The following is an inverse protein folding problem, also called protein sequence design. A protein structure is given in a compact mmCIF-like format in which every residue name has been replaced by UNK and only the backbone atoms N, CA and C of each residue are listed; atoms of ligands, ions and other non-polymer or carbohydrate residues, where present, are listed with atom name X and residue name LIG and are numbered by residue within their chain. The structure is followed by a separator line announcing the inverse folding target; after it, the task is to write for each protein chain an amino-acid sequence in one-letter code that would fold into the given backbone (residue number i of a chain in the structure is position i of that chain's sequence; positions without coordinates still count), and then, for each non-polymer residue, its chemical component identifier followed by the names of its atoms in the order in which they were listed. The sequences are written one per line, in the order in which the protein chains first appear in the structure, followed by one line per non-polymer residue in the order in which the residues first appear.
data_IF_289905826954
#
_entry.id   IF_289905826954
#
_cell.length_a   1.000
_cell.length_b   1.000
_cell.length_c   1.000
_cell.angle_alpha   90.00
_cell.angle_beta   90.00
_cell.angle_gamma   90.00
#
_symmetry.space_group_name_H-M   'P 1'
#
loop_
_entity.id
_entity.type
_entity.pdbx_description
1 polymer ?
#
# COMPACT_ATOMS: atom_id res chain seq x y z
N UNK A 1 38.11 52.68 22.18
CA UNK A 1 38.40 51.98 20.83
C UNK A 1 38.90 50.41 21.84
N UNK A 2 38.70 49.40 20.76
CA UNK A 2 38.33 49.22 19.44
C UNK A 2 37.43 47.72 19.08
N UNK A 3 36.18 47.36 19.03
CA UNK A 3 35.52 46.15 18.23
C UNK A 3 36.07 45.96 17.00
N UNK A 4 36.67 45.15 15.64
CA UNK A 4 35.47 43.93 16.09
C UNK A 4 36.14 42.77 15.12
N UNK A 5 35.83 41.51 15.41
CA UNK A 5 35.02 40.58 13.95
C UNK A 5 34.47 39.42 14.47
N UNK A 6 33.58 38.76 14.32
CA UNK A 6 32.92 37.61 14.60
C UNK A 6 33.34 36.31 13.52
N UNK A 7 32.97 35.29 13.15
CA UNK A 7 32.89 34.14 14.44
C UNK A 7 32.44 32.54 13.65
N UNK A 8 31.81 31.32 14.50
CA UNK A 8 31.89 30.02 14.24
C UNK A 8 30.91 29.43 15.71
N UNK A 9 29.35 29.38 15.37
CA UNK A 9 28.95 28.04 14.95
C UNK A 9 29.27 26.93 15.33
N UNK A 10 28.64 26.53 16.21
CA UNK A 10 28.72 25.02 15.90
C UNK A 10 27.47 24.46 17.14
N UNK A 11 26.23 23.99 16.54
CA UNK A 11 25.30 23.13 17.09
C UNK A 11 25.27 22.00 17.90
N UNK A 12 24.68 21.38 18.37
CA UNK A 12 24.07 20.09 18.33
C UNK A 12 24.46 20.10 19.85
N UNK A 13 22.88 19.54 20.35
CA UNK A 13 21.79 19.62 19.90
C UNK A 13 22.13 17.66 21.23
N UNK A 14 20.87 18.23 22.38
CA UNK A 14 20.81 17.60 23.56
C UNK A 14 20.15 15.77 23.41
N UNK A 15 21.00 15.16 24.07
CA UNK A 15 20.10 13.69 23.86
C UNK A 15 18.65 13.49 24.37
N UNK A 16 18.44 12.38 23.88
CA UNK A 16 17.09 12.19 24.53
C UNK A 16 17.31 10.35 24.08
N UNK A 17 16.22 9.59 25.40
CA UNK A 17 17.01 8.09 25.65
C UNK A 17 16.18 6.90 24.69
N UNK A 18 16.54 5.87 25.10
CA UNK A 18 16.51 4.84 24.42
C UNK A 18 15.27 3.86 24.53
N UNK A 19 14.38 3.79 23.74
CA UNK A 19 13.29 2.85 23.67
C UNK A 19 13.78 1.56 22.39
N UNK A 20 14.18 0.60 23.49
CA UNK A 20 14.33 -1.06 22.79
C UNK A 20 12.27 -1.60 22.81
N UNK A 21 12.15 -1.39 21.34
CA UNK A 21 11.45 -2.46 20.79
C UNK A 21 11.06 -2.76 19.43
N UNK A 22 12.42 -3.98 19.62
CA UNK A 22 11.94 -5.29 19.06
C UNK A 22 11.21 -5.67 17.77
N UNK A 23 11.51 -5.45 17.23
CA UNK A 23 11.26 -5.61 15.36
C UNK A 23 11.62 -7.66 15.66
N UNK A 24 9.96 -8.10 16.03
CA UNK A 24 9.58 -9.64 15.79
C UNK A 24 9.00 -9.77 14.59
N UNK A 25 9.68 -10.12 13.41
CA UNK A 25 10.27 -11.69 13.41
C UNK A 25 8.92 -12.67 14.09
N UNK A 26 7.68 -12.50 12.88
CA UNK A 26 6.56 -13.61 13.09
C UNK A 26 5.85 -14.02 11.83
N UNK A 27 7.22 -14.41 10.69
CA UNK A 27 7.48 -15.26 9.58
C UNK A 27 7.99 -16.47 9.73
N UNK A 28 8.93 -17.13 10.56
CA UNK A 28 9.47 -18.31 10.69
C UNK A 28 9.51 -18.79 12.03
N UNK A 29 8.64 -19.31 12.52
CA UNK A 29 8.51 -20.48 13.60
C UNK A 29 7.79 -21.69 13.07
N UNK A 30 7.21 -22.15 12.58
CA UNK A 30 6.14 -23.30 12.06
C UNK A 30 7.37 -24.39 11.52
N UNK A 31 8.20 -25.02 12.17
CA UNK A 31 8.79 -26.32 11.79
C UNK A 31 9.13 -27.53 13.01
N UNK A 32 8.09 -27.62 13.94
CA UNK A 32 8.17 -28.25 15.39
C UNK A 32 8.85 -29.76 14.46
N UNK A 33 10.13 -30.42 15.21
CA UNK A 33 10.44 -31.85 15.09
C UNK A 33 9.44 -32.76 15.18
N UNK A 34 9.46 -33.98 13.87
CA UNK A 34 8.75 -34.85 13.93
C UNK A 34 9.58 -36.58 14.04
N UNK A 35 10.23 -36.36 15.00
CA UNK A 35 10.87 -37.82 14.81
C UNK A 35 9.96 -39.20 15.26
N UNK A 36 9.77 -40.08 14.68
CA UNK A 36 9.35 -41.14 14.75
C UNK A 36 7.61 -41.78 14.36
N UNK A 37 8.17 -42.80 13.45
CA UNK A 37 7.09 -44.24 13.65
C UNK A 37 6.24 -44.20 12.31
N UNK A 38 6.30 -44.66 11.44
CA UNK A 38 5.68 -45.35 10.63
C UNK A 38 3.88 -45.69 10.86
N UNK A 39 2.93 -45.26 10.24
CA UNK A 39 1.42 -45.14 10.55
C UNK A 39 0.54 -44.80 9.04
N UNK A 40 0.00 -45.27 8.21
CA UNK A 40 -0.59 -44.68 7.52
C UNK A 40 -1.66 -44.14 8.11
N UNK A 41 -2.29 -42.83 8.22
CA UNK A 41 -3.41 -42.51 8.09
C UNK A 41 -3.81 -41.01 7.66
N UNK A 42 -4.99 -40.96 6.23
CA UNK A 42 -5.35 -39.96 5.98
C UNK A 42 -5.71 -38.80 6.96
N UNK A 43 -5.34 -37.94 7.24
CA UNK A 43 -5.64 -37.03 8.17
C UNK A 43 -5.50 -35.61 7.14
N UNK A 44 -7.21 -35.92 6.93
CA UNK A 44 -7.61 -34.40 6.02
C UNK A 44 -7.63 -33.49 6.76
N UNK A 45 -6.53 -32.74 6.36
CA UNK A 45 -6.29 -31.26 7.06
C UNK A 45 -7.61 -30.22 6.62
N UNK A 46 -8.74 -30.21 7.64
CA UNK A 46 -9.27 -29.36 7.25
C UNK A 46 -8.79 -27.51 7.22
N UNK A 47 -8.85 -27.04 6.23
CA UNK A 47 -8.25 -25.88 5.90
C UNK A 47 -9.21 -24.91 7.28
N UNK A 48 -8.83 -24.54 8.55
CA UNK A 48 -9.12 -23.62 9.28
C UNK A 48 -9.78 -22.22 8.68
N UNK A 49 -10.99 -22.30 7.88
CA UNK A 49 -11.63 -20.65 7.48
C UNK A 49 -11.12 -20.27 8.71
N UNK A 50 -10.08 -19.45 9.10
CA UNK A 50 -10.00 -18.47 10.07
C UNK A 50 -11.52 -17.61 9.73
N UNK A 51 -12.37 -17.40 10.91
CA UNK A 51 -13.58 -16.63 10.56
C UNK A 51 -13.03 -15.36 11.10
N UNK A 52 -13.40 -14.69 9.42
CA UNK A 52 -13.51 -13.30 9.60
C UNK A 52 -14.51 -12.62 10.14
N UNK A 53 -14.33 -12.07 11.41
CA UNK A 53 -14.97 -10.92 12.16
C UNK A 53 -16.14 -10.33 11.33
N UNK A 54 -17.27 -10.31 11.23
CA UNK A 54 -17.94 -9.76 10.36
C UNK A 54 -17.78 -8.22 10.14
N UNK A 55 -17.41 -7.49 9.15
CA UNK A 55 -16.90 -6.27 8.59
C UNK A 55 -18.07 -5.30 8.51
N UNK A 56 -18.03 -4.26 9.60
CA UNK A 56 -19.41 -3.56 9.54
C UNK A 56 -19.23 -2.55 7.77
N UNK A 57 -20.84 -2.55 7.39
CA UNK A 57 -20.91 -2.99 6.24
C UNK A 57 -20.54 -0.94 5.85
N UNK A 58 -20.82 -0.06 6.51
CA UNK A 58 -20.19 1.21 6.66
C UNK A 58 -18.91 1.05 5.92
N UNK A 59 -18.07 0.64 6.75
CA UNK A 59 -16.64 0.33 6.10
C UNK A 59 -16.28 -0.20 5.18
N UNK A 60 -17.42 -1.18 4.39
CA UNK A 60 -17.03 -1.73 3.01
C UNK A 60 -17.38 -0.60 2.54
N UNK A 61 -18.51 0.44 2.70
CA UNK A 61 -19.23 1.33 1.81
C UNK A 61 -17.66 2.56 1.27
N UNK A 62 -16.96 2.83 2.66
CA UNK A 62 -15.75 3.70 2.66
C UNK A 62 -15.09 3.13 1.55
N UNK A 63 -14.45 2.01 2.20
CA UNK A 63 -13.90 1.13 1.56
C UNK A 63 -13.83 1.42 0.02
N UNK A 64 -14.62 1.39 -0.71
CA UNK A 64 -15.53 1.12 -1.84
C UNK A 64 -15.49 2.60 -2.34
N UNK A 65 -15.97 3.62 -1.75
CA UNK A 65 -15.49 4.79 -1.90
C UNK A 65 -14.24 5.49 -2.35
N UNK A 66 -13.66 5.38 -1.27
CA UNK A 66 -11.99 5.37 -1.32
C UNK A 66 -11.47 5.19 -2.05
N UNK A 67 -11.37 3.72 -2.23
CA UNK A 67 -10.96 2.67 -4.07
C UNK A 67 -10.85 3.16 -5.15
N UNK A 68 -12.81 3.94 -5.47
CA UNK A 68 -12.76 4.34 -6.52
C UNK A 68 -11.94 5.75 -6.60
N UNK A 69 -12.18 6.98 -5.46
CA UNK A 69 -11.00 7.96 -5.97
C UNK A 69 -10.09 7.58 -5.78
N UNK A 70 -9.45 6.88 -5.84
CA UNK A 70 -7.81 6.50 -5.55
C UNK A 70 -7.69 5.97 -7.16
N UNK A 71 -8.19 5.47 -7.31
CA UNK A 71 -8.54 4.62 -8.81
C UNK A 71 -8.23 5.50 -9.78
N UNK A 72 -9.57 6.68 -9.91
CA UNK A 72 -9.44 7.84 -10.77
C UNK A 72 -8.27 8.71 -10.91
N UNK A 73 -7.21 8.70 -9.61
CA UNK A 73 -6.25 9.28 -9.35
C UNK A 73 -5.10 8.75 -10.22
N UNK A 74 -4.97 7.56 -10.31
CA UNK A 74 -4.29 6.69 -10.84
C UNK A 74 -4.56 6.55 -12.33
N UNK A 75 -5.31 6.63 -12.79
CA UNK A 75 -6.23 6.64 -14.12
C UNK A 75 -6.34 8.37 -14.64
N UNK A 76 -6.00 9.22 -14.01
CA UNK A 76 -5.29 10.90 -14.45
C UNK A 76 -4.77 10.94 -15.43
N UNK A 77 -5.27 11.11 -16.39
CA UNK A 77 -3.98 11.90 -17.84
C UNK A 77 -3.30 12.97 -17.63
N UNK A 78 -3.69 13.95 -16.76
CA UNK A 78 -3.65 15.22 -16.54
C UNK A 78 -2.34 15.59 -15.31
N UNK A 79 -2.09 14.18 -14.31
CA UNK A 79 -1.34 13.78 -13.20
C UNK A 79 0.06 13.18 -13.82
N UNK A 80 1.10 13.91 -13.80
CA UNK A 80 2.31 13.04 -14.46
C UNK A 80 3.19 12.23 -13.49
N UNK A 81 2.95 12.10 -12.29
CA UNK A 81 3.11 10.68 -11.62
C UNK A 81 2.51 9.49 -11.87
N UNK A 82 0.81 10.00 -12.37
CA UNK A 82 0.23 9.01 -12.64
C UNK A 82 0.21 7.55 -13.80
N UNK A 83 0.81 9.43 -14.74
CA UNK A 83 1.21 8.65 -16.19
C UNK A 83 1.96 7.89 -16.19
N UNK A 84 3.50 7.89 -15.50
CA UNK A 84 4.36 7.88 -15.04
C UNK A 84 4.51 5.88 -15.10
N UNK A 85 3.78 6.11 -13.84
CA UNK A 85 3.11 4.69 -12.74
C UNK A 85 2.37 3.93 -14.47
N UNK A 86 1.51 4.40 -15.17
CA UNK A 86 1.13 3.80 -15.95
C UNK A 86 2.01 3.30 -17.11
N UNK A 87 2.90 4.18 -17.45
CA UNK A 87 4.12 4.21 -18.65
C UNK A 87 4.69 2.82 -17.71
N UNK A 88 4.59 2.81 -16.87
CA UNK A 88 5.92 1.68 -15.75
C UNK A 88 5.20 0.03 -16.16
N UNK A 89 3.94 0.58 -15.58
CA UNK A 89 2.36 -0.96 -15.68
C UNK A 89 2.78 -1.67 -16.71
N UNK A 90 2.97 -1.04 -18.03
CA UNK A 90 2.75 -1.16 -19.49
C UNK A 90 4.05 -2.04 -20.01
N UNK A 91 5.02 -1.26 -19.93
CA UNK A 91 6.45 -2.02 -19.90
C UNK A 91 6.39 -3.44 -19.11
N UNK A 92 6.04 -3.86 -18.15
CA UNK A 92 6.32 -4.59 -17.25
C UNK A 92 5.32 -5.37 -17.80
N UNK A 93 4.16 -5.16 -18.55
CA UNK A 93 3.50 -6.45 -18.70
C UNK A 93 4.28 -6.69 -19.94
N UNK A 94 4.63 -6.27 -21.10
CA UNK A 94 4.98 -6.16 -22.37
C UNK A 94 6.43 -6.60 -22.16
N UNK A 95 7.27 -6.87 -21.00
CA UNK A 95 8.38 -7.83 -20.28
C UNK A 95 8.11 -8.94 -19.95
N UNK A 96 7.02 -8.95 -19.13
CA UNK A 96 6.76 -10.16 -18.34
C UNK A 96 5.64 -11.00 -19.21
N UNK A 97 6.42 -12.52 -19.45
CA UNK A 97 5.22 -13.20 -19.89
C UNK A 97 4.13 -13.89 -18.98
N UNK A 98 4.41 -12.97 -17.55
CA UNK A 98 3.95 -13.45 -16.51
C UNK A 98 2.02 -12.56 -17.15
N UNK A 99 1.53 -13.97 -17.39
CA UNK A 99 0.31 -13.85 -17.76
C UNK A 99 -0.16 -13.05 -16.20
N UNK A 100 -1.12 -12.09 -16.74
CA UNK A 100 -2.36 -11.21 -16.38
C UNK A 100 -3.26 -11.40 -15.11
N UNK A 101 -2.50 -11.98 -14.33
CA UNK A 101 -3.19 -12.40 -12.87
C UNK A 101 -2.20 -11.12 -11.74
N UNK A 102 -3.37 -9.99 -12.18
CA UNK A 102 -2.68 -8.68 -10.93
C UNK A 102 -1.87 -8.28 -11.20
N UNK A 103 -1.88 -6.74 -11.77
CA UNK A 103 -1.88 -5.39 -11.60
C UNK A 103 -2.28 -5.33 -10.81
N UNK A 104 -2.94 -5.79 -9.83
CA UNK A 104 -3.54 -5.36 -8.14
C UNK A 104 -2.62 -5.26 -7.39
N UNK A 105 -2.54 -3.58 -6.83
CA UNK A 105 -1.01 -3.39 -5.62
C UNK A 105 -2.37 -3.60 -4.57
N UNK A 106 -1.88 -4.33 -3.55
CA UNK A 106 -2.46 -3.82 -1.91
C UNK A 106 -1.50 -2.89 -1.05
N UNK A 107 -2.85 -1.97 -0.86
CA UNK A 107 -2.01 -0.68 -0.05
C UNK A 107 -3.06 -0.63 0.88
N UNK A 108 -1.68 -0.33 1.98
CA UNK A 108 -2.35 0.51 3.54
C UNK A 108 -2.33 1.58 3.93
N UNK A 109 -3.93 2.71 3.86
CA UNK A 109 -3.68 3.87 3.89
C UNK A 109 -4.01 4.05 5.43
N UNK A 110 -3.85 4.96 5.75
CA UNK A 110 -3.92 5.87 7.13
C UNK A 110 -4.24 6.98 7.32
N UNK A 111 -5.69 7.47 7.44
CA UNK A 111 -6.72 8.33 6.89
C UNK A 111 -6.95 9.70 8.25
N UNK A 112 -6.65 10.54 8.02
CA UNK A 112 -7.13 11.35 9.27
C UNK A 112 -8.77 11.36 9.50
N UNK A 113 -8.82 12.56 10.02
CA UNK A 113 -10.56 12.11 10.46
C UNK A 113 -11.02 13.64 9.36
N UNK A 114 -10.33 14.29 8.94
CA UNK A 114 -10.23 14.64 7.87
C UNK A 114 -10.33 13.94 6.20
N UNK A 115 -10.14 13.19 6.34
CA UNK A 115 -9.56 12.10 4.97
C UNK A 115 -8.38 12.27 4.36
N UNK A 116 -8.07 13.34 4.81
CA UNK A 116 -5.98 12.96 3.94
C UNK A 116 -5.65 11.67 4.27
N UNK A 117 -4.94 11.20 3.52
CA UNK A 117 -4.10 10.21 3.73
C UNK A 117 -2.32 10.88 4.12
N UNK A 118 -2.32 10.24 5.40
CA UNK A 118 -1.14 10.90 6.25
C UNK A 118 -0.12 9.82 6.04
N UNK A 119 -0.13 8.37 5.85
CA UNK A 119 0.77 7.43 5.23
C UNK A 119 0.02 6.25 4.58
N UNK A 120 0.87 5.58 4.01
CA UNK A 120 0.50 4.61 2.69
C UNK A 120 1.90 3.88 2.63
N UNK A 121 1.24 3.03 3.02
CA UNK A 121 2.40 1.41 2.58
C UNK A 121 1.89 0.73 1.88
N UNK A 122 2.66 -0.10 0.87
CA UNK A 122 2.27 -0.86 0.08
C UNK A 122 3.77 -1.55 -0.35
N UNK A 123 3.30 -2.93 -0.82
CA UNK A 123 4.31 -4.26 -1.06
C UNK A 123 5.22 -3.16 -2.58
N UNK A 124 6.46 -2.91 -2.55
CA UNK A 124 7.52 -2.61 -3.51
C UNK A 124 7.16 -3.04 -4.57
N UNK A 125 7.11 -2.07 -5.75
CA UNK A 125 6.94 -2.44 -6.86
C UNK A 125 8.19 -2.99 -7.72
N UNK A 126 9.15 -2.93 -7.11
CA UNK A 126 10.34 -3.54 -7.67
C UNK A 126 11.34 -2.16 -8.40
N UNK A 127 10.50 -1.06 -8.57
CA UNK A 127 10.97 0.20 -9.36
C UNK A 127 10.53 1.32 -7.98
N UNK A 128 12.07 2.01 -7.68
CA UNK A 128 12.19 3.19 -6.61
C UNK A 128 10.84 4.17 -7.42
N UNK A 129 11.67 4.71 -8.31
CA UNK A 129 10.39 5.67 -9.31
C UNK A 129 9.29 5.06 -8.90
N UNK A 130 8.79 4.51 -9.26
CA UNK A 130 7.17 3.91 -9.55
C UNK A 130 6.73 3.99 -8.00
N UNK A 131 7.78 3.32 -7.04
CA UNK A 131 7.16 3.79 -6.07
C UNK A 131 6.95 4.92 -5.07
N UNK A 132 7.76 5.55 -5.47
CA UNK A 132 7.97 7.42 -5.21
C UNK A 132 6.49 7.66 -5.77
N UNK A 133 6.33 7.61 -6.80
CA UNK A 133 5.28 8.09 -7.95
C UNK A 133 3.92 7.42 -6.83
N UNK A 134 3.90 6.13 -7.06
CA UNK A 134 2.69 6.01 -6.42
C UNK A 134 2.12 6.45 -5.44
N UNK A 135 3.34 6.56 -3.90
CA UNK A 135 3.02 7.72 -2.98
C UNK A 135 2.48 8.84 -3.26
N UNK A 136 3.28 9.69 -3.77
CA UNK A 136 2.75 10.66 -4.12
C UNK A 136 1.11 10.57 -4.68
N UNK A 137 0.35 9.87 -5.36
CA UNK A 137 -0.47 9.79 -6.32
C UNK A 137 -1.52 9.49 -5.08
N UNK A 138 -1.30 8.68 -4.28
CA UNK A 138 -1.83 8.48 -3.00
C UNK A 138 -2.40 9.37 -2.10
N UNK A 139 -1.29 10.22 -1.56
CA UNK A 139 -1.54 11.23 -0.33
C UNK A 139 -1.46 12.58 -1.83
N UNK A 140 -1.48 13.20 -2.41
CA UNK A 140 -1.24 14.02 -3.11
C UNK A 140 -2.97 14.85 -3.31
N UNK A 141 -4.33 14.34 -2.86
CA UNK A 141 -5.37 14.58 -2.66
C UNK A 141 -6.04 14.07 -1.12
N UNK A 142 -7.19 14.60 -0.66
CA UNK A 142 -7.76 13.94 0.05
C UNK A 142 -8.74 13.34 0.05
N UNK A 143 -9.18 11.95 0.08
CA UNK A 143 -10.73 11.30 -0.12
C UNK A 143 -11.64 12.03 0.46
N UNK A 144 -12.45 12.26 -0.58
CA UNK A 144 -13.86 13.55 -0.23
C UNK A 144 -14.73 13.36 0.84
N UNK A 145 -14.81 11.91 1.28
CA UNK A 145 -15.73 11.57 2.69
C UNK A 145 -14.44 11.30 3.99
N UNK A 146 -14.64 11.95 4.85
CA UNK A 146 -13.76 11.20 6.05
C UNK A 146 -14.36 9.95 6.69
N UNK A 147 -13.12 9.04 6.97
CA UNK A 147 -13.22 7.79 7.33
C UNK A 147 -14.36 7.70 8.42
N UNK A 148 -14.96 6.32 8.88
CA UNK A 148 -16.06 6.24 9.98
C UNK A 148 -15.27 6.61 11.22
N UNK A 149 -15.75 7.04 12.33
CA UNK A 149 -14.69 7.03 13.69
C UNK A 149 -14.67 5.84 14.10
N UNK A 150 -15.32 5.28 13.71
CA UNK A 150 -14.97 4.19 14.14
C UNK A 150 -14.44 2.93 13.69
N UNK A 151 -13.87 3.39 12.81
CA UNK A 151 -12.88 2.28 11.37
C UNK A 151 -11.64 2.37 11.73
N UNK A 152 -11.12 0.77 11.49
CA UNK A 152 -10.04 0.48 12.30
C UNK A 152 -8.76 0.78 10.90
N UNK A 153 -7.86 1.54 11.60
CA UNK A 153 -6.89 1.75 11.13
C UNK A 153 -5.31 1.13 10.91
N UNK A 154 -4.77 0.41 10.17
CA UNK A 154 -4.97 0.95 8.33
C UNK A 154 -5.85 0.15 8.14
N UNK A 155 -6.74 1.23 7.20
CA UNK A 155 -7.62 0.29 6.15
C UNK A 155 -6.90 -0.76 4.53
N UNK A 156 -7.04 -1.63 4.14
CA UNK A 156 -6.19 -2.36 3.29
C UNK A 156 -7.04 -2.11 2.06
N UNK A 157 -6.33 -1.70 1.05
CA UNK A 157 -7.22 -1.93 -0.18
C UNK A 157 -6.36 -2.23 -1.29
N UNK A 158 -7.39 -3.09 -2.02
CA UNK A 158 -6.83 -3.44 -3.14
C UNK A 158 -6.98 -2.52 -4.77
N UNK A 159 -5.93 -1.86 -5.15
CA UNK A 159 -5.68 -0.87 -6.92
C UNK A 159 -5.49 -1.57 -7.65
N UNK A 160 -6.29 -1.66 -8.87
CA UNK A 160 -5.67 -1.86 -9.75
C UNK A 160 -5.25 -0.68 -10.38
N UNK A 161 -3.85 -1.13 -11.19
CA UNK A 161 -3.12 -0.01 -12.06
C UNK A 161 -3.68 -0.23 -13.58
N UNK A 162 -4.26 0.76 -13.44
CA UNK A 162 -5.42 0.77 -14.81
C UNK A 162 -4.54 1.04 -16.31
N UNK A 163 -4.76 0.08 -16.66
CA UNK A 163 -3.72 0.15 -17.88
C UNK A 163 -4.96 1.14 -18.99
N UNK A 164 -4.86 2.04 -20.14
CA UNK A 164 -6.03 2.50 -20.36
C UNK A 164 -6.17 1.22 -21.39
N UNK A 165 -7.45 1.06 -20.67
CA UNK A 165 -8.61 -0.34 -21.62
C UNK A 165 -8.57 0.24 -23.23
N UNK A 166 -7.93 -1.03 -23.79
CA UNK A 166 -8.00 -0.78 -25.42
C UNK A 166 -9.52 0.02 -25.22
N UNK A 167 -9.55 0.46 -26.35
CA UNK A 167 -11.14 1.33 -26.34
C UNK A 167 -11.80 0.82 -26.87
N UNK A 168 -12.76 0.02 -26.26
CA UNK A 168 -14.07 -1.12 -26.81
C UNK A 168 -13.55 -0.82 -28.09
N UNK A 169 -13.55 -1.18 -29.32
CA UNK A 169 -13.38 -0.83 -30.85
C UNK A 169 -14.95 -0.54 -30.94
N UNK A 170 -14.66 1.09 -31.36
CA UNK A 170 -16.12 1.79 -31.62
C UNK A 170 -16.81 0.48 -32.63
N UNK A 171 -17.94 0.29 -32.50
CA UNK A 171 -18.70 -1.02 -33.49
C UNK A 171 -19.10 0.41 -34.60
N UNK A 172 -18.72 -0.14 -35.84
CA UNK A 172 -19.30 0.52 -36.73
C UNK A 172 -20.85 0.59 -36.99
N UNK A 173 -20.95 1.63 -37.47
CA UNK A 173 -21.97 2.21 -37.40
C UNK A 173 -23.20 1.55 -38.16
#
# INVERSE_FOLDING_TARGET
MSTPKKPAMAAAGAQSKPATLQRRSWLHRARKAVAGLLGVGLVTAASSAAAQAPVPQHWIAYAQLASGQLQGWLGDETNEPALRLQEWGQKRLSGSGAAAAGNSIVVRLWVDAGGRVERAEFTSLGDDQADADLRRVLTAQAISEPPPKDMLQPMVLGLTLALPADTPPEAPK
#
